data_IF_390931368602
#
_entry.id   IF_390931368602
#
_cell.length_a   1.000
_cell.length_b   1.000
_cell.length_c   1.000
_cell.angle_alpha   90.00
_cell.angle_beta   90.00
_cell.angle_gamma   90.00
#
_symmetry.space_group_name_H-M   'P 1'
#
loop_
_entity.id
_entity.type
_entity.pdbx_description
1 polymer ?
#
# COMPACT_ATOMS: atom_id res chain seq x y z
N UNK A 1 0.74 -34.49 69.23
CA UNK A 1 -0.77 -34.33 68.83
C UNK A 1 -0.56 -32.82 68.59
N UNK A 2 0.22 -32.98 66.81
CA UNK A 2 -0.80 -32.38 65.31
C UNK A 2 -0.72 -31.29 65.55
N UNK A 3 0.17 -30.47 64.83
CA UNK A 3 0.44 -29.27 64.15
C UNK A 3 -0.48 -29.58 62.66
N UNK A 4 -1.60 -28.68 62.90
CA UNK A 4 -2.43 -28.64 60.81
C UNK A 4 -1.85 -27.01 60.74
N UNK A 5 -1.12 -27.46 59.64
CA UNK A 5 -0.81 -26.25 58.82
C UNK A 5 -1.87 -25.97 57.74
N UNK A 6 -2.83 -25.42 57.56
CA UNK A 6 -3.45 -24.75 56.33
C UNK A 6 -2.96 -24.44 55.43
N UNK A 7 -2.44 -25.35 54.66
CA UNK A 7 -1.94 -24.42 52.97
C UNK A 7 -2.98 -24.04 51.93
N UNK A 8 -3.37 -22.60 51.75
CA UNK A 8 -4.58 -22.48 50.98
C UNK A 8 -3.98 -22.82 49.73
N UNK A 9 -4.02 -23.91 49.27
CA UNK A 9 -3.94 -23.66 47.31
C UNK A 9 -4.85 -23.28 46.43
N UNK A 10 -4.31 -21.88 46.30
CA UNK A 10 -5.51 -21.30 45.34
C UNK A 10 -5.25 -21.77 43.49
N UNK A 11 -6.02 -22.74 43.52
CA UNK A 11 -6.44 -23.33 42.63
C UNK A 11 -6.98 -22.02 41.13
N UNK A 12 -5.15 -21.83 40.93
CA UNK A 12 -5.59 -20.70 39.14
C UNK A 12 -6.56 -21.83 38.27
N UNK A 13 -7.68 -21.48 37.84
CA UNK A 13 -8.59 -21.96 37.15
C UNK A 13 -7.80 -21.22 35.53
N UNK A 14 -6.64 -21.83 35.06
CA UNK A 14 -6.82 -21.63 33.46
C UNK A 14 -8.27 -21.65 32.61
N UNK A 15 -8.14 -20.51 32.53
CA UNK A 15 -9.98 -20.64 31.93
C UNK A 15 -9.69 -20.25 30.18
N UNK A 16 -10.13 -21.90 29.66
CA UNK A 16 -9.95 -22.55 28.51
C UNK A 16 -10.14 -20.76 27.72
N UNK A 17 -8.99 -20.61 26.46
CA UNK A 17 -9.34 -19.51 25.80
C UNK A 17 -10.57 -20.09 24.99
N UNK A 18 -11.87 -19.22 24.71
CA UNK A 18 -12.90 -19.54 23.53
C UNK A 18 -12.40 -19.54 22.54
N UNK A 19 -11.72 -20.42 21.98
CA UNK A 19 -11.23 -20.06 20.66
C UNK A 19 -12.51 -18.98 19.78
N UNK A 20 -12.37 -18.28 19.42
CA UNK A 20 -12.61 -17.47 18.73
C UNK A 20 -12.07 -17.71 17.30
N UNK A 21 -13.07 -17.48 16.07
CA UNK A 21 -12.51 -17.64 14.85
C UNK A 21 -11.49 -16.94 14.40
N UNK A 22 -10.54 -17.36 13.38
CA UNK A 22 -9.15 -16.62 13.32
C UNK A 22 -9.78 -15.55 12.14
N UNK A 23 -9.10 -13.93 11.76
CA UNK A 23 -9.25 -13.04 10.74
C UNK A 23 -7.76 -12.89 10.40
N UNK A 24 -7.53 -12.25 9.51
CA UNK A 24 -6.31 -12.32 9.13
C UNK A 24 -5.17 -11.29 9.89
N UNK A 25 -4.23 -11.72 10.41
CA UNK A 25 -3.38 -11.33 11.04
C UNK A 25 -3.33 -11.36 12.70
N UNK A 26 -4.93 -12.14 13.19
CA UNK A 26 -4.61 -12.71 14.33
C UNK A 26 -3.05 -13.90 14.36
N UNK A 27 -2.64 -13.89 15.84
CA UNK A 27 -1.45 -14.67 16.11
C UNK A 27 -2.46 -16.00 16.07
N UNK A 28 -1.84 -17.37 15.06
CA UNK A 28 -2.09 -18.49 15.53
C UNK A 28 -2.62 -19.36 16.51
N UNK A 29 -2.48 -19.02 18.07
CA UNK A 29 -1.93 -19.69 19.09
C UNK A 29 -4.03 -19.18 19.55
N UNK A 30 -4.16 -18.23 19.41
CA UNK A 30 -5.29 -17.51 20.11
C UNK A 30 -6.26 -17.77 19.26
N UNK A 31 -6.66 -18.36 18.27
CA UNK A 31 -8.10 -18.53 17.76
C UNK A 31 -8.06 -19.98 16.50
N UNK A 32 -9.30 -20.36 16.06
CA UNK A 32 -9.07 -21.56 15.23
C UNK A 32 -9.72 -21.21 13.94
N UNK A 33 -9.28 -21.68 13.10
CA UNK A 33 -9.33 -21.40 11.56
C UNK A 33 -10.10 -21.89 10.95
N UNK A 34 -11.22 -21.41 10.56
CA UNK A 34 -12.60 -22.06 10.05
C UNK A 34 -12.61 -23.32 9.61
N UNK A 35 -12.11 -22.76 8.19
CA UNK A 35 -11.53 -23.89 7.07
C UNK A 35 -10.49 -24.28 6.84
N UNK A 36 -10.17 -25.10 8.08
CA UNK A 36 -8.52 -25.50 7.91
C UNK A 36 -8.36 -26.64 6.49
N UNK A 37 -7.36 -26.72 5.81
CA UNK A 37 -7.04 -27.47 4.87
C UNK A 37 -7.01 -29.17 5.46
N UNK A 38 -7.97 -29.92 4.53
CA UNK A 38 -7.75 -31.20 4.92
C UNK A 38 -9.31 -31.34 6.21
N UNK A 39 -9.38 -30.45 6.41
CA UNK A 39 -10.57 -29.93 7.65
C UNK A 39 -12.15 -30.70 6.91
N UNK A 40 -12.96 -31.14 7.97
CA UNK A 40 -14.47 -31.83 7.63
C UNK A 40 -15.27 -30.68 7.63
N UNK A 41 -15.96 -31.44 6.17
CA UNK A 41 -17.21 -29.75 5.60
C UNK A 41 -18.04 -30.95 5.53
N UNK A 42 -19.58 -30.69 6.60
CA UNK A 42 -20.99 -30.82 6.07
C UNK A 42 -21.62 -30.18 5.18
N UNK A 43 -21.76 -30.89 4.41
CA UNK A 43 -22.42 -30.52 3.07
C UNK A 43 -24.09 -30.15 3.60
N UNK A 44 -24.51 -29.88 4.45
CA UNK A 44 -25.85 -30.06 5.32
C UNK A 44 -26.39 -28.47 5.17
N UNK A 45 -25.55 -27.08 5.72
CA UNK A 45 -26.12 -26.52 5.21
C UNK A 45 -25.90 -25.56 4.08
N UNK A 46 -27.16 -24.49 3.45
CA UNK A 46 -27.56 -24.26 2.17
C UNK A 46 -26.76 -22.65 2.01
N UNK A 47 -25.28 -22.66 2.32
CA UNK A 47 -24.49 -21.80 2.26
C UNK A 47 -22.73 -22.45 1.97
N UNK A 48 -23.06 -23.55 2.25
CA UNK A 48 -21.33 -24.49 1.89
C UNK A 48 -21.11 -24.74 0.97
N UNK A 49 -21.75 -24.55 -0.69
CA UNK A 49 -21.13 -24.75 -1.75
C UNK A 49 -20.42 -23.39 -2.01
N UNK A 50 -20.00 -22.59 -1.58
CA UNK A 50 -19.32 -21.29 -1.38
C UNK A 50 -17.69 -22.12 -1.80
N UNK A 51 -17.14 -21.58 -2.51
CA UNK A 51 -15.94 -21.04 -2.52
C UNK A 51 -15.07 -20.42 -1.58
N UNK A 52 -14.48 -20.83 -0.53
CA UNK A 52 -13.55 -20.31 0.82
C UNK A 52 -12.39 -19.60 0.52
N UNK A 53 -11.83 -18.27 1.34
CA UNK A 53 -10.75 -17.61 1.70
C UNK A 53 -9.76 -18.57 1.64
N UNK A 54 -8.31 -19.10 1.53
CA UNK A 54 -7.66 -20.16 2.24
C UNK A 54 -6.53 -19.46 3.12
N UNK A 55 -7.03 -19.20 4.19
CA UNK A 55 -6.27 -18.81 5.70
C UNK A 55 -5.41 -20.02 5.98
N UNK A 56 -4.10 -19.76 6.22
CA UNK A 56 -3.05 -20.22 6.89
C UNK A 56 -2.14 -19.70 8.10
N UNK A 57 -1.45 -19.82 8.96
CA UNK A 57 -0.74 -19.90 9.89
C UNK A 57 1.01 -19.61 9.27
N UNK A 58 1.28 -18.22 8.80
CA UNK A 58 2.27 -18.04 8.60
C UNK A 58 3.26 -18.27 9.30
N UNK A 59 4.41 -19.47 9.12
CA UNK A 59 5.25 -19.75 9.60
C UNK A 59 6.49 -19.05 10.12
N UNK A 60 6.70 -17.78 9.78
CA UNK A 60 7.70 -16.76 10.35
C UNK A 60 6.78 -15.48 10.99
N UNK A 61 5.90 -15.03 10.66
CA UNK A 61 5.16 -14.26 10.93
C UNK A 61 4.46 -14.77 12.69
N UNK A 62 4.26 -16.10 12.13
CA UNK A 62 3.20 -16.59 13.32
C UNK A 62 1.99 -16.42 13.91
N UNK A 63 1.57 -15.70 12.44
CA UNK A 63 0.14 -14.87 12.37
C UNK A 63 -0.62 -15.23 10.92
N UNK A 64 -2.11 -15.29 11.52
CA UNK A 64 -2.83 -15.75 10.44
C UNK A 64 -2.54 -15.07 8.78
N UNK A 65 -2.22 -15.28 7.88
CA UNK A 65 -2.40 -15.22 6.49
C UNK A 65 -3.31 -15.78 5.65
N UNK A 66 -3.35 -15.11 4.46
CA UNK A 66 -3.97 -15.65 3.16
C UNK A 66 -3.43 -16.20 1.70
N UNK A 67 -4.01 -16.78 0.69
CA UNK A 67 -3.48 -16.91 -0.01
C UNK A 67 -4.23 -16.83 -0.87
N UNK A 68 -4.31 -15.65 -1.90
CA UNK A 68 -5.13 -15.06 -3.00
C UNK A 68 -5.29 -15.76 -4.50
N UNK A 69 -3.76 -16.23 -4.30
CA UNK A 69 -3.74 -16.90 -5.56
C UNK A 69 -4.86 -18.61 -5.92
N UNK A 70 -5.28 -18.69 -4.63
CA UNK A 70 -6.09 -20.08 -4.45
C UNK A 70 -7.20 -20.64 -3.43
N UNK A 71 -8.13 -21.20 -3.39
CA UNK A 71 -9.44 -21.03 -2.71
C UNK A 71 -9.45 -22.52 -2.54
N UNK A 72 -10.13 -22.69 -1.22
CA UNK A 72 -10.99 -23.71 0.06
C UNK A 72 -11.82 -24.14 -0.96
N UNK A 73 -12.37 -25.10 -1.17
CA UNK A 73 -13.76 -26.04 -1.79
C UNK A 73 -13.64 -27.26 -1.04
N UNK A 74 -15.19 -27.56 -0.50
CA UNK A 74 -15.47 -28.74 0.64
C UNK A 74 -15.85 -29.56 -1.09
N UNK A 75 -14.61 -30.71 -0.79
CA UNK A 75 -14.95 -31.61 -1.64
C UNK A 75 -15.24 -33.28 -1.12
N UNK A 76 -15.94 -34.38 -1.44
CA UNK A 76 -15.81 -35.21 -0.38
C UNK A 76 -15.91 -35.27 0.87
N UNK A 77 -16.78 -34.05 1.16
CA UNK A 77 -17.09 -33.71 2.95
C UNK A 77 -14.92 -33.59 4.00
N UNK A 78 -14.41 -33.01 2.43
CA UNK A 78 -13.23 -32.55 3.19
C UNK A 78 -12.74 -30.85 2.26
N UNK A 79 -12.79 -30.17 3.11
CA UNK A 79 -11.32 -29.04 2.54
C UNK A 79 -10.43 -29.09 1.18
N UNK A 80 -10.29 -29.21 0.51
CA UNK A 80 -9.14 -29.17 -0.91
C UNK A 80 -9.38 -27.42 -1.28
N UNK A 81 -7.83 -27.63 -1.11
CA UNK A 81 -6.99 -25.98 -2.25
C UNK A 81 -7.08 -26.68 -3.20
N UNK A 82 -7.77 -25.02 -4.12
CA UNK A 82 -7.83 -25.19 -5.56
C UNK A 82 -7.35 -24.26 -6.21
N UNK A 83 -6.18 -23.84 -6.94
CA UNK A 83 -6.08 -22.45 -7.64
C UNK A 83 -7.11 -21.94 -8.61
N UNK A 84 -6.85 -20.89 -8.45
CA UNK A 84 -7.47 -19.51 -9.19
C UNK A 84 -7.22 -19.79 -10.92
N UNK A 85 -6.48 -20.11 -10.93
CA UNK A 85 -5.69 -20.10 -12.33
C UNK A 85 -4.23 -20.51 -12.41
N UNK A 86 -3.93 -21.37 -13.65
CA UNK A 86 -2.94 -21.79 -14.05
C UNK A 86 -1.40 -20.70 -14.22
N UNK A 87 -2.20 -19.49 -14.16
CA UNK A 87 -1.85 -18.75 -15.01
C UNK A 87 -1.51 -17.23 -14.22
N UNK A 88 -1.70 -17.57 -12.57
CA UNK A 88 -1.77 -16.48 -11.64
C UNK A 88 -2.67 -14.94 -12.38
N UNK A 89 -3.43 -15.21 -13.37
CA UNK A 89 -4.30 -13.90 -13.60
C UNK A 89 -5.20 -12.91 -12.78
N UNK A 90 -5.94 -14.75 -12.32
CA UNK A 90 -7.11 -14.27 -11.02
C UNK A 90 -6.78 -14.30 -10.27
N UNK A 91 -7.31 -13.60 -9.39
CA UNK A 91 -7.37 -13.75 -7.57
C UNK A 91 -8.74 -14.37 -6.85
N UNK A 92 -8.64 -14.71 -5.59
CA UNK A 92 -9.74 -15.09 -5.06
C UNK A 92 -10.25 -13.78 -4.04
N UNK A 93 -11.61 -13.65 -4.37
CA UNK A 93 -12.35 -12.18 -3.51
C UNK A 93 -12.94 -12.97 -2.68
N UNK A 94 -12.61 -12.31 -1.16
CA UNK A 94 -13.28 -12.89 0.21
C UNK A 94 -14.32 -12.40 -0.27
N UNK A 95 -14.87 -10.76 -0.86
CA UNK A 95 -16.09 -10.48 -0.78
C UNK A 95 -16.94 -11.32 -1.75
N UNK A 96 -16.56 -11.73 -2.69
CA UNK A 96 -17.51 -11.84 -4.06
C UNK A 96 -17.26 -13.83 -3.68
N UNK A 97 -16.90 -14.03 -2.96
CA UNK A 97 -16.58 -15.76 -2.89
C UNK A 97 -16.33 -16.40 -3.70
N UNK A 98 -15.48 -15.52 -5.08
CA UNK A 98 -15.16 -16.45 -6.34
C UNK A 98 -13.73 -15.89 -6.93
N UNK A 99 -13.11 -16.56 -7.85
CA UNK A 99 -11.89 -16.38 -8.70
C UNK A 99 -12.21 -15.14 -9.69
N UNK A 100 -11.61 -14.10 -9.17
CA UNK A 100 -11.95 -12.66 -9.94
C UNK A 100 -11.01 -12.38 -10.88
N UNK A 101 -10.92 -12.22 -12.02
CA UNK A 101 -10.07 -11.61 -13.05
C UNK A 101 -10.22 -9.99 -13.27
N UNK A 102 -9.36 -9.22 -12.73
CA UNK A 102 -9.14 -7.59 -12.73
C UNK A 102 -9.42 -7.11 -13.89
N UNK A 103 -9.20 -7.86 -15.13
CA UNK A 103 -9.89 -7.15 -16.28
C UNK A 103 -11.09 -7.61 -16.58
N UNK A 104 -11.61 -8.38 -15.72
CA UNK A 104 -13.21 -8.80 -15.79
C UNK A 104 -14.28 -7.97 -14.72
N UNK A 105 -13.20 -7.43 -14.13
CA UNK A 105 -13.83 -6.21 -13.23
C UNK A 105 -14.27 -5.17 -13.70
N UNK A 106 -15.70 -5.52 -14.83
CA UNK A 106 -16.28 -4.22 -15.06
C UNK A 106 -16.37 -3.41 -14.02
N UNK A 107 -15.49 -2.66 -14.01
CA UNK A 107 -16.35 -1.24 -12.86
C UNK A 107 -17.33 -1.26 -13.51
N UNK A 108 -18.50 -1.55 -13.01
CA UNK A 108 -19.78 -0.44 -13.39
C UNK A 108 -19.33 0.58 -12.95
N UNK A 109 -18.72 1.38 -13.64
CA UNK A 109 -19.33 3.17 -14.11
C UNK A 109 -20.54 2.74 -14.68
N UNK A 110 -21.26 2.94 -13.59
CA UNK A 110 -22.57 3.32 -14.10
C UNK A 110 -22.95 4.49 -14.96
N UNK A 111 -22.13 4.20 -16.16
CA UNK A 111 -21.65 5.11 -17.01
C UNK A 111 -22.72 5.18 -17.60
N UNK A 112 -24.15 5.92 -17.53
CA UNK A 112 -24.97 6.41 -18.15
C UNK A 112 -24.19 7.45 -20.08
N UNK A 113 -24.28 7.02 -20.58
CA UNK A 113 -23.85 7.19 -21.73
C UNK A 113 -24.16 8.98 -21.97
N UNK A 114 -23.24 9.53 -22.16
CA UNK A 114 -23.45 10.52 -22.12
C UNK A 114 -23.12 11.40 -20.96
N UNK A 115 -23.00 10.89 -19.95
CA UNK A 115 -22.41 12.27 -18.59
C UNK A 115 -21.05 12.55 -18.16
N UNK A 116 -20.27 11.82 -19.23
CA UNK A 116 -18.85 12.35 -19.18
C UNK A 116 -17.97 12.15 -18.20
N UNK A 117 -18.46 11.14 -17.05
CA UNK A 117 -18.06 10.56 -16.01
C UNK A 117 -16.52 10.06 -15.94
N UNK A 118 -16.13 9.44 -15.09
CA UNK A 118 -15.07 8.61 -15.34
C UNK A 118 -15.62 7.31 -15.20
N UNK A 119 -15.27 6.08 -15.66
CA UNK A 119 -15.49 5.29 -16.57
C UNK A 119 -16.42 5.42 -17.46
N UNK A 120 -16.93 6.48 -18.47
CA UNK A 120 -18.27 6.34 -19.20
C UNK A 120 -17.28 6.19 -20.40
N UNK A 121 -18.26 5.84 -21.05
CA UNK A 121 -17.64 5.34 -22.83
C UNK A 121 -17.51 6.83 -23.32
N UNK A 122 -16.52 7.13 -23.87
CA UNK A 122 -16.71 8.12 -25.14
C UNK A 122 -15.57 7.44 -26.32
N UNK A 123 -16.34 8.58 -26.98
CA UNK A 123 -15.71 8.77 -28.76
C UNK A 123 -14.67 9.71 -29.13
N UNK A 124 -14.65 10.70 -27.98
CA UNK A 124 -14.56 11.74 -28.51
C UNK A 124 -13.65 12.52 -27.06
N UNK A 125 -12.58 13.06 -26.90
CA UNK A 125 -11.95 14.01 -25.39
C UNK A 125 -13.32 14.89 -24.92
N UNK A 126 -13.83 15.69 -26.08
CA UNK A 126 -14.90 16.40 -25.79
C UNK A 126 -16.73 15.68 -24.95
N UNK A 127 -16.92 14.39 -25.29
CA UNK A 127 -17.45 13.47 -24.43
C UNK A 127 -17.17 13.41 -23.24
N UNK A 128 -15.65 13.60 -22.52
CA UNK A 128 -15.45 14.13 -21.01
C UNK A 128 -15.72 14.84 -20.40
N UNK A 129 -15.75 15.11 -19.19
CA UNK A 129 -15.88 16.37 -17.89
C UNK A 129 -14.13 17.06 -18.17
N UNK A 130 -14.41 18.26 -17.63
CA UNK A 130 -13.15 19.17 -17.33
C UNK A 130 -12.14 18.00 -16.77
N UNK A 131 -11.21 18.14 -16.98
CA UNK A 131 -10.03 17.39 -16.10
C UNK A 131 -9.74 15.65 -16.80
N UNK A 132 -10.44 15.18 -17.75
CA UNK A 132 -10.89 14.15 -18.26
C UNK A 132 -10.17 14.08 -19.81
N UNK A 133 -9.63 13.02 -20.29
CA UNK A 133 -9.42 12.50 -21.65
C UNK A 133 -9.95 11.12 -21.54
N UNK A 134 -10.41 10.84 -23.18
CA UNK A 134 -11.12 9.92 -23.68
C UNK A 134 -10.10 8.76 -23.83
N UNK A 135 -9.65 7.66 -23.52
CA UNK A 135 -8.50 6.73 -23.22
C UNK A 135 -9.39 5.01 -23.88
N UNK A 136 -9.31 4.56 -24.84
CA UNK A 136 -9.52 2.96 -24.78
C UNK A 136 -10.89 3.32 -24.79
N UNK A 137 -11.75 4.56 -25.09
CA UNK A 137 -13.19 4.73 -25.79
C UNK A 137 -13.83 4.58 -23.92
N UNK A 138 -13.05 5.14 -22.73
CA UNK A 138 -13.82 5.50 -21.64
C UNK A 138 -13.00 6.48 -21.10
N UNK A 139 -13.80 7.10 -20.37
CA UNK A 139 -13.60 9.20 -19.81
C UNK A 139 -11.88 8.77 -18.48
N UNK A 140 -11.15 9.22 -18.82
CA UNK A 140 -9.89 8.70 -17.00
C UNK A 140 -9.63 10.43 -16.82
N UNK A 141 -9.23 10.24 -15.90
CA UNK A 141 -8.69 11.62 -15.18
C UNK A 141 -7.32 11.63 -15.64
N UNK A 142 -6.75 13.38 -16.14
CA UNK A 142 -5.46 13.76 -16.14
C UNK A 142 -4.43 13.16 -15.01
N UNK A 143 -3.17 13.40 -15.40
CA UNK A 143 -2.36 13.29 -14.41
C UNK A 143 -2.21 14.51 -13.21
N UNK A 144 -2.76 15.04 -13.70
CA UNK A 144 -2.91 16.28 -12.66
C UNK A 144 -3.99 16.25 -11.76
N UNK A 145 -5.16 15.19 -12.40
CA UNK A 145 -6.58 15.09 -11.56
C UNK A 145 -6.46 13.91 -10.73
N UNK A 146 -6.94 13.62 -9.83
CA UNK A 146 -7.61 12.46 -9.20
C UNK A 146 -9.37 12.21 -9.08
N UNK A 147 -9.42 11.09 -9.37
CA UNK A 147 -11.07 10.87 -9.49
C UNK A 147 -11.33 10.35 -7.79
N UNK A 148 -12.41 11.32 -7.79
CA UNK A 148 -13.55 10.92 -6.39
C UNK A 148 -14.90 10.90 -6.96
N UNK A 149 -15.66 9.76 -6.74
CA UNK A 149 -17.41 10.09 -6.97
C UNK A 149 -17.11 9.97 -8.39
N UNK A 150 -16.52 9.32 -9.23
CA UNK A 150 -16.66 9.31 -10.68
C UNK A 150 -16.73 10.85 -11.17
N UNK A 151 -16.16 11.74 -10.14
CA UNK A 151 -15.46 13.26 -10.71
C UNK A 151 -14.39 12.97 -11.00
N UNK A 152 -13.82 13.75 -11.62
CA UNK A 152 -12.33 14.35 -11.94
C UNK A 152 -11.77 15.81 -10.50
N UNK A 153 -11.12 15.40 -9.54
CA UNK A 153 -10.96 16.70 -8.96
C UNK A 153 -9.12 16.90 -9.52
N UNK A 154 -8.79 18.15 -8.70
CA UNK A 154 -7.38 18.91 -9.29
C UNK A 154 -6.50 18.16 -7.99
N UNK A 155 -5.06 17.67 -8.30
CA UNK A 155 -4.42 17.12 -7.17
C UNK A 155 -3.67 18.57 -6.99
N UNK A 156 -3.43 18.73 -4.86
CA UNK A 156 -3.43 20.17 -4.63
C UNK A 156 -2.22 19.91 -3.95
N UNK A 157 -1.33 20.68 -4.17
CA UNK A 157 0.42 20.67 -3.79
C UNK A 157 -0.36 20.73 -1.82
N UNK A 158 0.91 20.37 -1.28
CA UNK A 158 1.06 20.53 0.29
C UNK A 158 1.07 22.40 0.38
N UNK A 159 0.82 22.88 1.37
CA UNK A 159 0.22 24.53 1.46
C UNK A 159 -0.12 24.99 0.14
N UNK A 160 -0.90 24.41 -0.30
CA UNK A 160 -1.74 25.36 -1.70
C UNK A 160 -3.35 24.98 -1.16
N UNK A 161 -4.16 25.77 -1.22
CA UNK A 161 -5.66 25.92 -1.17
C UNK A 161 -5.98 25.78 -2.23
N UNK A 162 -7.64 25.02 -1.97
CA UNK A 162 -8.75 24.31 -3.21
C UNK A 162 -9.07 23.30 -2.88
N UNK A 163 -8.30 22.80 -2.02
CA UNK A 163 -8.60 21.43 -1.41
C UNK A 163 -10.06 20.96 -0.69
N UNK A 164 -10.79 20.01 -1.44
CA UNK A 164 -12.07 19.87 -0.53
C UNK A 164 -11.94 18.48 0.02
N UNK A 165 -11.43 17.23 -0.49
CA UNK A 165 -10.92 15.72 0.22
C UNK A 165 -9.60 15.89 0.40
N UNK A 166 -9.34 15.10 1.67
CA UNK A 166 -7.79 14.54 1.63
C UNK A 166 -7.10 13.79 0.66
N UNK A 167 -7.69 12.80 -0.11
CA UNK A 167 -6.95 12.26 -1.59
C UNK A 167 -6.68 13.52 -2.50
N UNK A 168 -7.15 14.75 -1.97
CA UNK A 168 -6.45 15.52 -3.63
C UNK A 168 -5.12 16.09 -2.73
N UNK A 169 -4.81 15.97 -1.65
CA UNK A 169 -3.69 16.28 -0.76
C UNK A 169 -2.70 14.90 -1.03
N UNK A 170 -2.78 13.94 -0.40
CA UNK A 170 -2.51 12.53 -0.43
C UNK A 170 -2.24 12.06 -1.74
N UNK A 171 -2.62 12.30 -2.73
CA UNK A 171 -2.07 12.11 -4.28
C UNK A 171 -0.64 12.45 -4.78
N UNK A 172 -0.47 14.07 -4.21
CA UNK A 172 1.18 14.69 -4.29
C UNK A 172 1.62 14.56 -3.08
N UNK A 173 1.51 14.03 -1.86
CA UNK A 173 2.10 13.98 -0.89
C UNK A 173 1.33 12.99 -0.04
N UNK A 174 2.26 11.52 0.44
CA UNK A 174 1.33 10.50 0.61
C UNK A 174 1.08 11.16 2.40
N UNK A 175 0.01 10.67 2.55
CA UNK A 175 -0.73 11.30 4.40
C UNK A 175 -1.05 12.30 4.35
N UNK A 176 -0.87 13.44 3.47
CA UNK A 176 -1.05 14.67 3.74
C UNK A 176 -2.88 14.66 3.52
N UNK A 177 -3.49 15.87 4.16
CA UNK A 177 -4.34 15.88 4.47
C UNK A 177 -5.08 17.66 4.08
N UNK A 178 -6.55 17.61 3.94
CA UNK A 178 -7.05 18.81 3.79
C UNK A 178 -7.56 19.49 5.16
N UNK A 179 -7.09 20.38 5.53
CA UNK A 179 -7.61 21.34 6.38
C UNK A 179 -7.79 22.84 6.27
N UNK A 180 -8.63 23.15 6.70
CA UNK A 180 -9.33 24.38 5.95
C UNK A 180 -9.26 24.89 4.96
N UNK A 181 -9.52 23.80 3.81
CA UNK A 181 -9.75 24.14 2.60
C UNK A 181 -8.08 24.16 1.92
N UNK A 182 -7.17 23.90 2.78
CA UNK A 182 -5.52 24.05 2.72
C UNK A 182 -5.22 22.61 2.70
N UNK A 183 -4.38 22.16 2.12
CA UNK A 183 -3.84 20.44 2.12
C UNK A 183 -2.29 20.98 2.95
N UNK A 184 -2.20 20.32 4.19
CA UNK A 184 -1.07 19.98 5.45
C UNK A 184 -0.49 18.80 5.18
N UNK A 185 0.79 19.20 5.84
CA UNK A 185 2.24 17.99 5.65
C UNK A 185 0.79 17.11 7.09
N UNK A 186 1.52 15.71 7.04
CA UNK A 186 1.14 14.47 7.62
C UNK A 186 1.81 14.95 9.07
N UNK A 187 2.49 15.52 9.17
CA UNK A 187 2.74 15.33 10.67
C UNK A 187 3.18 17.00 10.93
N UNK A 188 2.76 17.28 12.29
CA UNK A 188 3.58 19.04 12.95
C UNK A 188 4.61 19.67 12.55
N UNK A 189 5.79 18.62 12.48
CA UNK A 189 7.25 18.72 12.19
C UNK A 189 7.88 18.92 10.74
N UNK A 190 6.65 18.80 10.06
CA UNK A 190 6.77 18.88 8.54
C UNK A 190 6.39 20.40 8.44
N UNK A 191 7.24 21.12 7.57
CA UNK A 191 7.68 22.27 7.02
C UNK A 191 7.19 21.85 5.07
N UNK A 192 6.37 22.60 4.92
CA UNK A 192 5.88 22.47 3.54
C UNK A 192 6.89 23.58 2.83
N UNK A 193 8.42 22.89 1.74
CA UNK A 193 9.10 23.83 1.29
C UNK A 193 9.18 24.01 -0.24
N UNK A 194 8.43 24.86 -1.06
CA UNK A 194 8.56 25.22 -2.21
C UNK A 194 9.65 25.11 -3.00
N UNK A 195 10.43 23.74 -3.61
CA UNK A 195 11.13 23.74 -4.75
C UNK A 195 10.96 24.46 -6.14
N UNK A 196 12.13 24.25 -7.17
CA UNK A 196 11.70 24.15 -8.49
C UNK A 196 10.70 23.67 -9.10
N UNK A 197 10.41 21.87 -8.88
CA UNK A 197 9.63 20.68 -9.33
C UNK A 197 8.38 20.74 -8.54
N UNK A 198 7.95 21.24 -7.65
CA UNK A 198 7.01 21.14 -6.52
C UNK A 198 7.28 21.83 -5.56
N UNK A 199 6.17 21.98 -4.42
CA UNK A 199 6.16 21.81 -2.75
C UNK A 199 6.08 20.40 -2.46
N UNK A 200 6.82 20.35 -1.26
CA UNK A 200 7.33 18.80 -0.87
C UNK A 200 7.48 19.07 0.88
N UNK A 201 7.06 17.80 1.14
CA UNK A 201 6.92 18.59 2.87
C UNK A 201 7.94 17.36 3.43
N UNK A 202 8.96 18.39 4.30
CA UNK A 202 10.26 17.92 4.90
C UNK A 202 10.36 18.43 6.19
N UNK A 203 10.81 17.28 7.04
CA UNK A 203 11.06 17.33 8.66
C UNK A 203 11.40 18.87 8.55
N UNK A 204 11.12 19.69 9.44
CA UNK A 204 12.16 20.49 10.09
C UNK A 204 12.42 20.30 11.67
N UNK A 205 13.27 19.35 11.85
CA UNK A 205 14.31 19.23 12.80
C UNK A 205 14.65 21.11 12.97
N UNK A 206 13.71 21.27 14.32
CA UNK A 206 14.32 22.86 14.86
C UNK A 206 15.77 23.10 14.93
N UNK A 207 16.84 21.85 15.26
CA UNK A 207 18.11 21.62 14.95
C UNK A 207 18.50 21.75 14.21
N UNK A 208 19.41 22.72 12.77
CA UNK A 208 19.42 22.83 11.93
C UNK A 208 21.00 21.66 11.74
N UNK A 209 20.85 20.92 10.71
CA UNK A 209 22.10 20.44 9.68
C UNK A 209 22.18 21.38 8.87
N UNK A 210 22.58 23.13 8.86
CA UNK A 210 22.97 24.22 7.78
C UNK A 210 23.82 22.57 7.00
N UNK A 211 23.32 22.28 6.39
CA UNK A 211 24.25 21.11 5.16
C UNK A 211 25.32 22.27 5.17
N UNK A 212 26.73 22.33 5.36
CA UNK A 212 27.31 22.95 5.02
C UNK A 212 27.14 22.92 3.70
N UNK A 213 27.11 24.27 2.62
CA UNK A 213 27.24 24.26 1.58
C UNK A 213 28.91 24.41 0.76
N UNK A 214 29.43 23.29 0.23
CA UNK A 214 30.14 22.78 0.04
C UNK A 214 31.59 23.94 -0.66
N UNK A 215 32.41 24.58 0.28
CA UNK A 215 33.34 25.78 -0.28
C UNK A 215 33.85 26.13 -1.58
N UNK A 216 33.40 26.51 -2.74
CA UNK A 216 33.60 26.40 -4.00
C UNK A 216 35.27 26.47 -3.42
N UNK A 217 35.93 25.85 -4.30
CA UNK A 217 37.35 25.68 -4.54
C UNK A 217 37.85 27.02 -5.46
N UNK A 218 38.79 27.78 -4.89
CA UNK A 218 39.00 29.31 -5.47
C UNK A 218 39.70 28.80 -6.95
N UNK A 219 39.31 29.79 -7.57
CA UNK A 219 39.26 29.42 -9.53
C UNK A 219 40.80 28.77 -9.62
N UNK A 220 41.79 28.62 -9.37
CA UNK A 220 42.97 28.52 -9.99
C UNK A 220 43.28 26.76 -9.50
N UNK A 221 42.07 25.79 -8.96
CA UNK A 221 42.55 24.46 -8.52
C UNK A 221 41.78 23.60 -9.89
N UNK A 222 42.52 22.67 -9.96
CA UNK A 222 42.04 21.78 -11.24
C UNK A 222 41.22 21.07 -11.01
N UNK A 223 40.29 21.08 -9.54
CA UNK A 223 39.28 20.40 -8.94
C UNK A 223 38.04 21.01 -10.18
N UNK A 224 38.26 22.56 -10.38
CA UNK A 224 37.12 22.83 -11.24
C UNK A 224 36.63 22.37 -12.59
N UNK A 225 37.32 21.22 -12.79
CA UNK A 225 37.00 21.03 -14.48
C UNK A 225 36.20 19.54 -13.89
N UNK A 226 35.08 19.83 -13.22
CA UNK A 226 33.53 18.64 -13.46
C UNK A 226 33.44 18.73 -15.48
N UNK A 227 34.15 18.37 -15.76
CA UNK A 227 33.80 17.83 -17.51
C UNK A 227 32.05 17.34 -17.28
N UNK A 228 31.38 17.83 -17.28
CA UNK A 228 29.89 17.14 -17.20
C UNK A 228 30.17 16.40 -18.79
N UNK A 229 30.26 15.64 -18.87
CA UNK A 229 29.99 14.99 -20.58
C UNK A 229 28.26 14.76 -20.87
N UNK A 230 27.87 15.07 -21.85
CA UNK A 230 26.81 15.34 -22.14
C UNK A 230 25.84 14.21 -22.31
N UNK A 231 24.63 14.74 -22.56
CA UNK A 231 23.66 13.23 -21.71
C UNK A 231 23.44 12.41 -22.92
N UNK A 232 24.09 10.95 -22.46
CA UNK A 232 23.63 9.62 -23.42
C UNK A 232 23.00 8.80 -22.27
N UNK A 233 22.12 8.27 -22.43
CA UNK A 233 21.16 7.29 -21.92
C UNK A 233 21.26 6.67 -20.48
N UNK A 234 20.15 7.00 -19.32
CA UNK A 234 19.48 5.90 -18.56
C UNK A 234 20.22 5.46 -17.42
N UNK A 235 21.50 5.29 -17.41
CA UNK A 235 22.07 4.04 -16.08
C UNK A 235 22.65 4.93 -15.66
N UNK A 236 22.80 6.31 -15.50
CA UNK A 236 23.63 6.82 -14.42
C UNK A 236 22.88 7.48 -12.80
N UNK A 237 21.61 7.50 -12.39
CA UNK A 237 20.49 7.85 -11.72
C UNK A 237 21.21 7.00 -10.15
N UNK A 238 21.37 5.88 -10.71
CA UNK A 238 21.42 4.75 -9.71
C UNK A 238 22.74 5.16 -8.73
N UNK A 239 24.18 5.29 -9.86
CA UNK A 239 24.86 5.57 -8.79
C UNK A 239 25.55 7.12 -8.49
N UNK A 240 24.67 8.11 -8.38
CA UNK A 240 24.37 9.18 -7.79
C UNK A 240 23.86 9.05 -6.40
N UNK A 241 22.94 8.46 -6.13
CA UNK A 241 22.08 7.75 -5.30
C UNK A 241 22.97 7.25 -4.16
N UNK A 242 23.74 5.82 -4.79
CA UNK A 242 24.03 5.44 -3.81
C UNK A 242 25.36 6.09 -3.26
N UNK A 243 26.12 7.27 -3.69
CA UNK A 243 27.02 8.24 -2.79
C UNK A 243 26.49 8.87 -2.01
N UNK A 244 25.55 9.71 -2.29
CA UNK A 244 25.04 10.20 -1.44
C UNK A 244 24.23 9.70 -0.09
N UNK A 245 23.77 8.55 -0.57
CA UNK A 245 23.44 8.11 1.08
C UNK A 245 24.71 7.48 2.09
N UNK A 246 25.99 6.96 1.21
CA UNK A 246 26.85 7.03 2.22
C UNK A 246 27.57 8.10 2.70
N UNK A 247 26.82 9.36 2.83
CA UNK A 247 27.51 10.64 3.55
C UNK A 247 26.63 10.86 4.57
N UNK A 248 24.95 10.54 4.80
CA UNK A 248 24.42 10.48 5.72
C UNK A 248 24.52 9.76 6.84
N UNK A 249 25.22 8.92 6.82
CA UNK A 249 25.08 7.90 7.99
C UNK A 249 27.04 7.50 7.57
N UNK A 250 27.14 8.26 8.96
CA UNK A 250 28.62 7.57 9.21
C UNK A 250 28.76 6.28 10.02
N UNK A 251 29.09 5.00 8.30
CA UNK A 251 29.72 3.98 9.08
C UNK A 251 30.46 4.21 7.85
N UNK A 252 31.90 3.49 8.49
CA UNK A 252 32.87 2.91 7.48
C UNK A 252 32.72 1.87 6.61
N UNK A 253 33.22 2.16 5.35
CA UNK A 253 32.84 0.71 4.95
C UNK A 253 34.58 1.00 4.37
N UNK A 254 35.03 -0.40 4.55
CA UNK A 254 36.59 -0.62 4.26
C UNK A 254 36.23 -1.17 2.65
N UNK A 255 37.01 -0.19 1.47
CA UNK A 255 36.54 -0.69 0.72
C UNK A 255 38.07 -1.97 0.44
N UNK A 256 37.39 -3.25 0.25
CA UNK A 256 38.76 -3.99 -0.02
C UNK A 256 38.58 -4.29 -1.56
N UNK A 257 39.58 -4.37 -2.15
CA UNK A 257 39.81 -4.29 -3.52
C UNK A 257 39.69 -6.10 -4.37
N UNK A 258 38.96 -5.68 -5.18
CA UNK A 258 39.56 -6.35 -6.72
C UNK A 258 40.51 -7.61 -6.65
N UNK A 259 39.82 -8.78 -6.84
CA UNK A 259 40.38 -10.08 -7.98
C UNK A 259 39.60 -9.76 -9.14
#
# INVERSE_FOLDING_TARGET
MLLIVFSALALVAAGSPSSRWCAVGDRCDSCTIRAALGGRCNNGTEKDEGKLLFQFCNPRTKRVDVDLSSYLNCVEGVYRNRMCSDTGRTHFSATALDCVDPANMTFHAQGTSGSGRVGDVCSFNTDCLSGMFCAIGQCRCLSTYIAVDAYCYERISPSESGCFYDVQCSAVWPDAYCKNGECQCPSQDMAAVKTRDGTLCVWSSSTEPSCPLPSLPPPDSVAALVVLPAPSGTFFQFLIRLLAFGFCYGEEWYLDSLH
#
